data_IF_041485837743
#
_entry.id   IF_041485837743
#
_cell.length_a   1.000
_cell.length_b   1.000
_cell.length_c   1.000
_cell.angle_alpha   90.00
_cell.angle_beta   90.00
_cell.angle_gamma   90.00
#
_symmetry.space_group_name_H-M   'P 1'
#
loop_
_entity.id
_entity.type
_entity.pdbx_description
1 polymer ?
#
# COMPACT_ATOMS: atom_id res chain seq x y z
N UNK A 1 7.10 12.72 0.65
CA UNK A 1 6.02 11.51 -0.08
C UNK A 1 4.96 10.94 0.50
N UNK A 2 3.69 10.79 0.36
CA UNK A 2 2.51 10.40 0.62
C UNK A 2 2.25 9.40 -0.01
N UNK A 3 1.96 8.39 0.24
CA UNK A 3 1.65 6.62 0.46
C UNK A 3 0.13 6.67 1.07
N UNK A 4 -1.06 6.14 0.43
CA UNK A 4 -1.79 5.61 1.26
C UNK A 4 -2.37 4.54 0.55
N UNK A 5 -3.01 3.50 1.67
CA UNK A 5 -3.70 2.46 1.15
C UNK A 5 -5.26 2.65 0.87
N UNK A 6 -6.61 2.55 -0.82
CA UNK A 6 -6.97 2.84 -1.21
C UNK A 6 -8.12 2.50 -0.73
N UNK A 7 -9.65 3.51 -0.14
CA UNK A 7 -10.78 2.68 -0.06
C UNK A 7 -11.36 1.63 -0.01
N UNK A 8 -12.13 0.92 0.26
CA UNK A 8 -12.62 0.14 -0.50
C UNK A 8 -11.84 -0.78 -1.16
N UNK A 9 -11.16 -1.81 -0.18
CA UNK A 9 -10.28 -2.75 -1.03
C UNK A 9 -11.75 -4.20 -2.02
N UNK A 10 -11.47 -4.37 -2.74
CA UNK A 10 -12.16 -5.20 -3.44
C UNK A 10 -12.56 -6.73 -2.90
N UNK A 11 -13.56 -7.32 -2.25
CA UNK A 11 -13.89 -8.07 -0.98
C UNK A 11 -13.31 -9.32 -2.16
N UNK A 12 -13.08 -10.37 -1.41
CA UNK A 12 -12.91 -11.80 -1.83
C UNK A 12 -11.43 -11.35 -2.76
N UNK A 13 -10.86 -11.24 -3.61
CA UNK A 13 -10.17 -11.03 -4.75
C UNK A 13 -8.56 -11.70 -4.57
N UNK A 14 -8.07 -11.48 -2.94
CA UNK A 14 -6.81 -11.97 -2.87
C UNK A 14 -7.08 -13.72 -3.09
N UNK A 15 -6.92 -14.19 -4.45
CA UNK A 15 -6.84 -15.63 -4.19
C UNK A 15 -5.93 -15.77 -5.21
N UNK A 16 -4.60 -15.36 -4.92
CA UNK A 16 -3.68 -15.20 -5.54
C UNK A 16 -3.33 -16.99 -6.31
N UNK A 17 -4.16 -17.68 -6.30
CA UNK A 17 -4.18 -18.83 -7.12
C UNK A 17 -2.80 -18.92 -8.05
N UNK A 18 -2.21 -18.26 -8.68
CA UNK A 18 -1.22 -18.33 -9.82
C UNK A 18 -0.06 -17.47 -9.26
N UNK A 19 0.35 -18.53 -8.23
CA UNK A 19 1.53 -16.90 -8.07
C UNK A 19 2.29 -17.47 -8.80
N UNK A 20 2.73 -15.96 -9.47
CA UNK A 20 4.13 -15.82 -9.80
C UNK A 20 5.50 -15.48 -9.19
N UNK A 21 6.42 -17.03 -9.12
CA UNK A 21 7.11 -16.64 -7.97
C UNK A 21 8.40 -15.47 -8.04
N UNK A 22 8.31 -14.80 -9.30
CA UNK A 22 8.97 -13.91 -9.63
C UNK A 22 8.23 -12.14 -9.07
N UNK A 23 6.78 -12.61 -8.13
CA UNK A 23 6.47 -11.50 -7.34
C UNK A 23 5.81 -10.26 -8.22
N UNK A 24 5.74 -10.67 -9.86
CA UNK A 24 5.23 -9.33 -10.36
C UNK A 24 3.95 -8.65 -10.26
N UNK A 25 3.94 -7.31 -10.22
CA UNK A 25 2.93 -7.32 -9.50
C UNK A 25 2.52 -5.98 -11.00
N UNK A 26 1.31 -6.23 -11.63
CA UNK A 26 0.87 -5.17 -12.46
C UNK A 26 0.47 -3.61 -11.88
N UNK A 27 1.34 -2.75 -12.94
CA UNK A 27 1.94 -1.27 -12.76
C UNK A 27 0.86 -0.81 -13.39
N UNK A 28 -0.32 -0.14 -13.19
CA UNK A 28 -1.45 0.91 -13.54
C UNK A 28 -0.88 2.40 -13.41
N UNK A 29 -0.89 3.73 -14.15
CA UNK A 29 -0.21 5.07 -13.91
C UNK A 29 -2.02 5.65 -13.99
N UNK A 30 -2.48 6.21 -13.18
CA UNK A 30 -3.59 7.15 -12.81
C UNK A 30 -3.02 8.23 -11.74
N UNK A 31 -3.93 9.19 -11.67
CA UNK A 31 -4.31 10.42 -10.74
C UNK A 31 -4.72 9.81 -9.72
N UNK A 32 -4.01 10.20 -8.36
CA UNK A 32 -4.11 9.39 -7.33
C UNK A 32 -4.93 10.57 -6.00
N UNK A 33 -4.37 11.73 -6.59
CA UNK A 33 -4.48 13.44 -5.84
C UNK A 33 -3.80 13.19 -4.71
N UNK A 34 -4.38 14.23 -4.20
CA UNK A 34 -3.98 14.16 -2.43
C UNK A 34 -2.54 14.61 -1.88
N UNK A 35 -1.59 14.75 -2.53
CA UNK A 35 -0.46 14.25 -3.31
C UNK A 35 0.12 12.72 -3.03
N UNK A 36 -0.92 11.61 -3.47
CA UNK A 36 -0.28 10.52 -3.03
C UNK A 36 0.61 10.06 -4.40
N UNK A 37 1.56 9.12 -4.20
CA UNK A 37 2.25 8.91 -5.03
C UNK A 37 1.96 7.40 -5.84
N UNK A 38 1.74 6.49 -4.97
CA UNK A 38 1.42 5.54 -5.06
C UNK A 38 0.80 4.67 -4.05
N UNK A 39 0.33 3.31 -4.39
CA UNK A 39 -1.17 2.91 -4.02
C UNK A 39 -0.85 1.32 -4.31
N UNK A 40 -1.12 0.38 -3.05
CA UNK A 40 -0.69 -1.10 -3.42
C UNK A 40 -2.64 -1.32 -3.22
N UNK A 41 -2.63 -2.05 -4.38
CA UNK A 41 -3.81 -2.94 -4.07
C UNK A 41 -4.13 -4.20 -3.36
N UNK A 42 -5.36 -4.70 -3.27
CA UNK A 42 -5.37 -6.18 -2.62
C UNK A 42 -5.05 -7.27 -3.86
N UNK A 43 -5.62 -6.86 -4.83
CA UNK A 43 -5.17 -7.97 -5.89
C UNK A 43 -3.92 -7.67 -6.41
N UNK A 44 -3.07 -6.63 -5.64
CA UNK A 44 -1.83 -6.83 -6.42
C UNK A 44 -1.21 -6.30 -7.75
N UNK A 45 -2.24 -4.86 -7.65
CA UNK A 45 -1.94 -3.97 -8.82
C UNK A 45 -1.08 -2.80 -7.79
N UNK A 46 -0.39 -2.40 -8.61
CA UNK A 46 0.30 -0.99 -8.09
C UNK A 46 0.26 -0.14 -8.62
N UNK A 47 -0.62 1.06 -8.41
CA UNK A 47 -1.20 2.10 -9.07
C UNK A 47 -0.12 3.17 -8.55
N UNK A 48 0.82 3.90 -9.27
CA UNK A 48 1.53 5.21 -9.56
C UNK A 48 0.93 6.37 -10.12
N UNK A 49 0.82 7.60 -9.46
CA UNK A 49 0.53 8.64 -9.90
C UNK A 49 0.95 9.27 -11.57
N UNK A 50 0.55 9.66 -12.31
CA UNK A 50 0.52 9.83 -13.32
C UNK A 50 1.68 11.15 -13.37
N UNK A 51 1.56 11.90 -12.00
CA UNK A 51 2.61 13.09 -12.20
C UNK A 51 4.28 12.51 -11.90
N UNK A 52 4.66 11.01 -11.68
CA UNK A 52 5.83 10.83 -11.24
C UNK A 52 6.14 9.71 -12.77
N UNK A 53 7.51 10.32 -13.43
CA UNK A 53 7.68 10.03 -14.77
C UNK A 53 8.30 8.49 -14.83
N UNK A 54 7.89 7.52 -15.68
CA UNK A 54 7.65 6.48 -15.92
C UNK A 54 9.52 6.31 -15.90
N UNK A 55 10.40 5.79 -14.89
CA UNK A 55 11.40 4.92 -15.27
C UNK A 55 12.18 6.32 -14.66
N UNK A 56 11.47 7.03 -13.57
CA UNK A 56 12.51 7.47 -12.73
C UNK A 56 12.78 7.31 -11.60
N UNK A 57 14.27 8.06 -11.13
CA UNK A 57 14.53 7.45 -9.35
C UNK A 57 13.52 7.25 -8.90
N UNK A 58 12.15 8.59 -8.98
CA UNK A 58 11.20 8.66 -8.31
C UNK A 58 10.31 7.36 -7.98
N UNK A 59 10.12 7.08 -9.93
CA UNK A 59 9.53 5.60 -10.15
C UNK A 59 9.42 4.48 -9.40
N UNK A 60 10.67 4.35 -9.64
CA UNK A 60 11.23 3.33 -9.00
C UNK A 60 11.34 3.11 -7.74
N UNK A 61 11.65 4.02 -6.93
CA UNK A 61 11.28 4.54 -5.52
C UNK A 61 9.53 4.00 -5.14
N UNK A 62 8.93 4.89 -5.43
CA UNK A 62 7.26 4.30 -5.43
C UNK A 62 6.84 2.77 -5.77
N UNK A 63 7.38 2.63 -6.89
CA UNK A 63 7.24 1.22 -7.12
C UNK A 63 8.16 0.16 -5.99
N UNK A 64 9.33 0.25 -5.57
CA UNK A 64 9.86 -0.53 -4.51
C UNK A 64 8.96 -0.38 -3.10
N UNK A 65 8.36 0.98 -3.07
CA UNK A 65 7.58 1.01 -1.65
C UNK A 65 6.37 0.50 -1.88
N UNK A 66 5.53 0.36 -2.97
CA UNK A 66 4.33 -0.02 -3.11
C UNK A 66 4.60 -1.92 -2.85
N UNK A 67 5.19 -2.33 -3.73
CA UNK A 67 5.60 -4.12 -3.97
C UNK A 67 5.95 -4.48 -2.82
N UNK A 68 6.37 -3.74 -1.50
CA UNK A 68 6.51 -4.47 0.10
C UNK A 68 4.84 -4.47 0.35
N UNK A 69 4.15 -2.90 0.30
CA UNK A 69 2.89 -3.50 0.52
C UNK A 69 2.35 -4.62 0.10
N UNK A 70 2.40 -4.57 -1.26
CA UNK A 70 1.41 -5.74 -2.24
C UNK A 70 2.23 -7.21 -1.88
N UNK A 71 3.08 -7.43 -1.77
CA UNK A 71 4.06 -9.11 -1.30
C UNK A 71 3.39 -8.85 -0.14
N UNK A 72 2.97 -7.86 1.23
CA UNK A 72 2.25 -8.14 2.61
C UNK A 72 1.21 -9.17 2.44
N UNK A 73 0.05 -7.81 1.24
CA UNK A 73 -1.05 -8.17 1.04
C UNK A 73 -1.35 -10.01 0.71
N UNK A 74 -0.78 -10.21 -0.44
CA UNK A 74 -0.64 -11.30 -0.86
C UNK A 74 -0.01 -12.65 0.08
N UNK A 75 0.25 -12.24 0.70
CA UNK A 75 0.98 -13.15 1.96
C UNK A 75 -0.10 -13.36 3.07
N UNK A 76 -1.02 -12.43 3.32
CA UNK A 76 -1.87 -12.16 4.36
C UNK A 76 -1.64 -11.67 5.31
N UNK A 77 -0.46 -11.32 5.36
CA UNK A 77 0.73 -10.59 6.78
C UNK A 77 -0.12 -8.98 6.87
N UNK A 78 -0.62 -8.29 5.57
CA UNK A 78 -1.35 -7.10 6.06
C UNK A 78 -2.40 -7.13 5.11
N UNK A 79 -3.90 -6.80 5.07
CA UNK A 79 -4.90 -6.12 4.66
C UNK A 79 -5.41 -5.01 5.07
N UNK A 80 -6.19 -4.47 4.71
CA UNK A 80 -7.24 -3.36 5.20
C UNK A 80 -8.82 -3.31 4.44
N UNK A 81 -9.45 -2.21 5.06
CA UNK A 81 -10.91 -2.27 4.71
C UNK A 81 -10.69 -0.72 5.02
N UNK A 82 -12.01 -0.18 4.83
CA UNK A 82 -12.77 1.28 4.72
C UNK A 82 -11.95 1.81 6.41
N UNK A 83 -12.31 0.88 7.57
CA UNK A 83 -12.65 1.22 8.79
C UNK A 83 -11.19 0.18 9.59
N UNK A 84 -10.07 -0.40 8.60
CA UNK A 84 -9.12 -0.86 9.51
C UNK A 84 -8.13 -1.16 8.46
N UNK A 85 -6.91 -1.38 9.47
CA UNK A 85 -5.52 -2.04 9.08
C UNK A 85 -5.44 -2.95 9.50
N UNK A 86 -4.79 -4.22 9.47
CA UNK A 86 -4.76 -5.24 10.12
C UNK A 86 -3.27 -5.79 9.56
N UNK A 87 -2.32 -5.77 11.13
CA UNK A 87 -1.08 -6.13 10.41
C UNK A 87 -0.40 -7.10 11.63
N UNK A 88 -0.16 -8.13 10.26
CA UNK A 88 -0.13 -9.69 11.22
C UNK A 88 -1.34 -10.37 12.00
N UNK A 89 -0.82 -10.04 13.31
CA UNK A 89 -2.65 -10.24 14.48
C UNK A 89 -2.98 -9.06 14.78
N UNK A 90 -2.60 -7.86 14.95
CA UNK A 90 -3.13 -6.60 15.41
C UNK A 90 -4.08 -6.05 14.16
N UNK A 91 -5.08 -5.51 14.53
CA UNK A 91 -5.76 -4.82 13.92
C UNK A 91 -5.96 -3.37 14.73
N UNK A 92 -5.67 -2.32 13.73
CA UNK A 92 -5.83 -0.50 13.71
C UNK A 92 -7.09 -0.19 13.14
N UNK A 93 -7.59 1.12 13.75
CA UNK A 93 -8.60 1.58 13.60
C UNK A 93 -7.94 2.88 12.32
N UNK A 94 -8.62 2.56 11.16
CA UNK A 94 -9.01 3.42 10.40
C UNK A 94 -10.04 4.52 9.53
N UNK A 95 -9.43 5.78 9.81
CA UNK A 95 -10.75 6.84 9.18
C UNK A 95 -10.22 8.07 9.19
N UNK A 96 -11.06 8.51 8.40
CA UNK A 96 -11.02 10.03 7.52
C UNK A 96 -9.42 10.15 7.27
N UNK A 97 -8.65 9.05 6.37
CA UNK A 97 -7.37 8.89 5.75
C UNK A 97 -6.69 8.66 7.33
N UNK A 98 -6.65 8.52 7.96
CA UNK A 98 -5.69 8.18 9.03
C UNK A 98 -5.66 7.04 10.23
N UNK A 99 -5.34 6.83 10.99
CA UNK A 99 -5.15 5.36 11.67
C UNK A 99 -4.62 5.67 12.83
N UNK A 100 -5.11 4.91 13.52
CA UNK A 100 -4.95 5.11 14.98
C UNK A 100 -4.09 3.67 15.31
N UNK A 101 -2.75 4.58 15.95
CA UNK A 101 -1.92 3.90 16.29
C UNK A 101 -0.91 4.00 17.84
N UNK A 102 -0.82 3.56 18.51
CA UNK A 102 -0.16 3.82 19.83
C UNK A 102 -0.93 4.91 20.29
N UNK A 103 -2.82 4.76 20.68
CA UNK A 103 -3.21 5.75 20.80
C UNK A 103 -3.52 7.09 20.36
N UNK A 104 -2.55 7.36 19.32
CA UNK A 104 -3.25 8.39 18.16
C UNK A 104 -3.42 8.47 17.20
N UNK A 105 -3.45 9.23 16.68
CA UNK A 105 -4.02 9.35 14.89
C UNK A 105 -3.14 9.53 14.21
N UNK A 106 -2.69 9.05 13.45
CA UNK A 106 -1.46 9.56 12.56
C UNK A 106 -2.36 9.37 10.92
N UNK A 107 -1.32 9.95 9.94
CA UNK A 107 -2.03 10.22 8.57
C UNK A 107 -1.61 8.86 8.32
N UNK A 108 -2.19 8.50 7.23
CA UNK A 108 -1.95 6.96 6.28
C UNK A 108 -0.89 7.62 5.30
N UNK A 109 -0.05 6.58 5.39
CA UNK A 109 1.17 6.37 4.92
C UNK A 109 2.47 7.26 6.10
N UNK A 110 2.41 7.44 7.06
CA UNK A 110 2.95 8.22 7.85
C UNK A 110 3.99 6.91 8.33
N UNK A 111 5.28 7.48 8.21
CA UNK A 111 6.57 6.45 8.66
C UNK A 111 6.46 5.63 10.13
N UNK A 112 5.91 6.36 10.92
CA UNK A 112 5.54 5.48 12.72
C UNK A 112 5.10 4.41 12.22
N UNK A 113 3.96 4.40 10.96
CA UNK A 113 3.31 2.93 10.76
C UNK A 113 4.30 1.72 10.59
N UNK A 114 4.16 0.53 11.24
CA UNK A 114 4.79 -0.59 10.75
C UNK A 114 4.64 -0.96 9.54
N UNK A 115 3.79 -0.80 8.67
CA UNK A 115 4.35 -1.35 7.51
C UNK A 115 4.80 -0.64 6.50
N UNK A 116 4.67 0.89 6.81
CA UNK A 116 4.92 1.77 6.05
C UNK A 116 6.40 1.81 6.29
N UNK A 117 7.37 1.69 7.42
CA UNK A 117 8.72 1.59 8.14
C UNK A 117 9.35 0.35 7.31
N UNK A 118 8.62 -0.77 6.89
CA UNK A 118 9.47 -1.66 6.25
C UNK A 118 9.10 -1.53 4.78
N UNK A 119 8.17 -0.62 4.02
CA UNK A 119 7.90 -0.28 3.04
C UNK A 119 9.62 0.70 2.40
N UNK A 120 9.27 1.88 3.55
CA UNK A 120 10.37 2.50 3.48
C UNK A 120 11.57 2.10 3.51
N UNK A 121 12.22 1.35 3.99
CA UNK A 121 13.25 0.76 3.83
C UNK A 121 13.51 0.10 2.18
N UNK A 122 12.89 -0.31 1.52
CA UNK A 122 12.54 -0.87 0.50
C UNK A 122 12.51 0.14 -0.89
N UNK A 123 13.17 1.90 0.04
CA UNK A 123 13.06 2.49 -1.21
C UNK A 123 14.37 2.76 -1.97
#
# INVERSE_FOLDING_TARGET
MSFKFKRSPLPGIAHGGNINKKHKFKIKRTNLGDGVLGEAKMDGTIEVDKSVKPGSKLDKKVQRHEAVHAKEMKRGKIAYGDDFVRDGNKTYHRKDGKIKYNGKWHEEGSNVLPWEKRAKKAE
#
